data_IF_842678426428
#
_entry.id   IF_842678426428
#
_cell.length_a   1.000
_cell.length_b   1.000
_cell.length_c   1.000
_cell.angle_alpha   90.00
_cell.angle_beta   90.00
_cell.angle_gamma   90.00
#
_symmetry.space_group_name_H-M   'P 1'
#
loop_
_entity.id
_entity.type
_entity.pdbx_description
1 polymer ?
#
# COMPACT_ATOMS: atom_id res chain seq x y z
N UNK A 1 34.38 0.22 46.94
CA UNK A 1 33.09 0.91 47.15
C UNK A 1 32.19 0.50 45.79
N UNK A 2 31.21 -0.73 45.68
CA UNK A 2 30.42 -0.98 44.49
C UNK A 2 29.63 0.45 44.42
N UNK A 3 29.74 1.38 43.27
CA UNK A 3 28.35 2.27 42.94
C UNK A 3 27.21 1.24 42.63
N UNK A 4 26.35 1.54 43.28
CA UNK A 4 24.91 0.83 42.77
C UNK A 4 24.56 1.39 41.78
N UNK A 5 24.47 1.03 40.48
CA UNK A 5 23.95 1.20 39.55
C UNK A 5 22.26 0.80 39.92
N UNK A 6 21.21 1.74 40.17
CA UNK A 6 20.13 1.56 40.40
C UNK A 6 18.94 0.62 40.12
N UNK A 7 18.40 0.31 41.17
CA UNK A 7 17.61 -1.37 40.26
C UNK A 7 16.51 -0.70 39.72
N UNK A 8 15.89 1.00 39.69
CA UNK A 8 15.15 1.40 38.65
C UNK A 8 15.45 1.65 37.13
N UNK A 9 16.54 1.60 36.56
CA UNK A 9 17.12 1.98 35.40
C UNK A 9 17.35 0.98 34.90
N UNK A 10 17.72 -0.27 35.39
CA UNK A 10 18.03 -1.74 35.01
C UNK A 10 16.61 -2.10 34.61
N UNK A 11 15.61 -1.93 35.38
CA UNK A 11 14.16 -2.33 35.21
C UNK A 11 12.97 -1.65 33.89
N UNK A 12 14.01 -0.52 34.10
CA UNK A 12 13.31 0.51 32.55
C UNK A 12 13.92 -0.16 31.51
N UNK A 13 15.19 -0.16 31.31
CA UNK A 13 15.64 -0.73 30.27
C UNK A 13 15.62 -2.10 29.79
N UNK A 14 15.15 -3.06 30.81
CA UNK A 14 14.82 -4.33 30.40
C UNK A 14 13.61 -4.63 29.82
N UNK A 15 12.37 -3.82 29.56
CA UNK A 15 11.34 -3.65 29.76
C UNK A 15 11.48 -2.72 28.14
N UNK A 16 12.49 -2.08 27.90
CA UNK A 16 12.53 -1.15 26.24
C UNK A 16 13.34 -2.02 25.59
N UNK A 17 13.79 -2.79 26.01
CA UNK A 17 14.50 -3.68 25.21
C UNK A 17 13.39 -4.93 24.63
N UNK A 18 13.09 -5.59 25.71
CA UNK A 18 11.75 -6.48 25.02
C UNK A 18 10.86 -6.04 24.00
N UNK A 19 10.27 -4.64 24.68
CA UNK A 19 9.26 -4.10 23.49
C UNK A 19 9.86 -3.95 22.15
N UNK A 20 11.18 -3.54 22.01
CA UNK A 20 11.49 -3.39 20.80
C UNK A 20 11.75 -4.85 19.96
N UNK A 21 12.06 -5.76 20.84
CA UNK A 21 12.50 -7.21 20.51
C UNK A 21 11.10 -7.87 20.07
N UNK A 22 10.14 -7.91 20.69
CA UNK A 22 8.37 -8.01 20.25
C UNK A 22 8.03 -7.17 18.94
N UNK A 23 8.49 -5.91 19.01
CA UNK A 23 8.05 -4.99 17.56
C UNK A 23 8.82 -5.39 16.50
N UNK A 24 10.13 -6.19 16.61
CA UNK A 24 10.80 -6.72 15.66
C UNK A 24 10.44 -8.23 15.45
N UNK A 25 9.70 -8.56 16.07
CA UNK A 25 9.15 -9.92 15.71
C UNK A 25 7.67 -10.10 14.92
N UNK A 26 7.35 -8.81 14.99
CA UNK A 26 6.01 -8.70 14.40
C UNK A 26 6.36 -8.56 12.64
N UNK A 27 7.54 -8.22 12.54
CA UNK A 27 7.90 -7.95 11.22
C UNK A 27 8.96 -8.80 10.68
N UNK A 28 10.22 -9.19 11.37
CA UNK A 28 11.11 -10.30 10.91
C UNK A 28 11.06 -11.46 11.42
N UNK A 29 11.54 -12.24 10.45
CA UNK A 29 11.73 -13.81 11.33
C UNK A 29 12.82 -13.83 11.80
N UNK A 30 13.02 -14.59 13.04
CA UNK A 30 13.74 -14.92 14.04
C UNK A 30 15.34 -15.46 13.02
N UNK A 31 15.47 -15.90 12.14
CA UNK A 31 16.35 -16.05 11.24
C UNK A 31 16.98 -14.71 10.67
N UNK A 32 16.46 -13.86 10.03
CA UNK A 32 17.15 -12.70 9.94
C UNK A 32 17.04 -11.96 11.16
N UNK A 33 16.79 -11.67 11.88
CA UNK A 33 17.25 -11.40 13.32
C UNK A 33 18.35 -11.88 13.87
N UNK A 34 18.90 -12.95 13.79
CA UNK A 34 19.67 -13.82 14.68
C UNK A 34 20.66 -13.42 13.10
N UNK A 35 20.64 -13.53 11.71
CA UNK A 35 21.53 -12.68 11.36
C UNK A 35 22.25 -11.48 11.06
N UNK A 36 21.34 -10.41 11.61
CA UNK A 36 21.07 -9.42 11.81
C UNK A 36 21.89 -8.63 13.46
N UNK A 37 22.25 -9.70 14.24
CA UNK A 37 23.02 -10.00 15.17
C UNK A 37 24.60 -10.16 14.87
N UNK A 38 24.39 -11.66 14.28
CA UNK A 38 25.35 -12.03 14.36
C UNK A 38 26.67 -11.06 13.14
N UNK A 39 25.44 -10.64 12.25
CA UNK A 39 26.37 -9.46 11.45
C UNK A 39 26.98 -7.58 12.34
N UNK A 40 26.94 -7.55 13.40
CA UNK A 40 27.46 -6.67 14.09
C UNK A 40 28.49 -7.13 15.09
N UNK A 41 28.55 -8.39 15.14
CA UNK A 41 30.12 -9.27 15.05
C UNK A 41 30.36 -9.11 16.64
N UNK A 42 29.84 -8.75 17.34
CA UNK A 42 30.18 -8.60 18.99
C UNK A 42 29.46 -10.61 19.64
N UNK A 43 28.60 -10.48 19.38
CA UNK A 43 27.94 -11.83 20.47
C UNK A 43 27.64 -12.86 19.33
N UNK A 44 27.82 -14.40 19.27
CA UNK A 44 27.09 -15.36 18.75
C UNK A 44 25.72 -15.29 19.46
N UNK A 45 24.92 -15.54 18.14
CA UNK A 45 23.63 -15.47 18.30
C UNK A 45 23.06 -16.58 17.38
N UNK A 46 21.87 -17.26 18.32
CA UNK A 46 21.45 -18.29 17.57
C UNK A 46 19.48 -18.51 18.26
N UNK A 47 19.12 -19.18 17.17
CA UNK A 47 17.58 -19.03 17.09
C UNK A 47 16.94 -19.21 18.64
N UNK A 48 17.87 -20.25 19.59
CA UNK A 48 17.94 -20.52 20.99
C UNK A 48 18.04 -18.95 21.40
N UNK A 49 19.13 -18.37 21.32
CA UNK A 49 19.64 -17.88 22.53
C UNK A 49 18.50 -16.24 22.34
N UNK A 50 18.15 -15.66 21.33
CA UNK A 50 17.29 -14.93 20.54
C UNK A 50 16.18 -15.26 21.10
N UNK A 51 15.32 -16.20 21.67
CA UNK A 51 14.06 -16.93 22.37
C UNK A 51 14.16 -16.40 23.71
N UNK A 52 15.64 -17.02 24.17
CA UNK A 52 15.60 -16.31 25.89
C UNK A 52 16.11 -15.61 25.96
N UNK A 53 16.66 -14.63 25.31
CA UNK A 53 16.86 -12.87 25.66
C UNK A 53 15.25 -12.40 25.81
N UNK A 54 14.55 -12.90 24.77
CA UNK A 54 12.39 -12.22 24.52
C UNK A 54 11.98 -13.21 26.02
N UNK A 55 12.25 -14.28 26.76
CA UNK A 55 11.58 -14.84 27.67
C UNK A 55 12.03 -14.45 29.60
N UNK A 56 13.07 -14.08 29.39
CA UNK A 56 13.45 -13.61 30.52
C UNK A 56 14.23 -12.53 30.82
N UNK A 57 13.46 -11.55 31.88
CA UNK A 57 13.95 -10.44 32.00
C UNK A 57 15.31 -9.85 32.43
N UNK A 58 16.00 -11.27 32.54
CA UNK A 58 17.88 -10.95 33.25
C UNK A 58 18.62 -11.03 31.77
N UNK A 59 18.05 -11.62 30.74
CA UNK A 59 18.54 -12.47 29.77
C UNK A 59 19.02 -11.36 28.16
N UNK A 60 18.34 -9.91 28.68
CA UNK A 60 18.89 -9.09 27.71
C UNK A 60 20.09 -8.11 27.68
N UNK A 61 20.77 -8.49 29.19
CA UNK A 61 22.22 -8.11 28.83
C UNK A 61 23.11 -8.49 28.16
N UNK A 62 23.03 -9.62 27.38
CA UNK A 62 23.74 -10.43 26.52
C UNK A 62 23.34 -9.35 25.23
N UNK A 63 22.78 -8.71 24.96
CA UNK A 63 22.65 -7.79 23.93
C UNK A 63 23.24 -6.32 24.30
N UNK A 64 24.51 -6.18 23.63
CA UNK A 64 25.16 -5.01 23.74
C UNK A 64 24.75 -3.39 23.17
N UNK A 65 25.18 -2.67 23.58
CA UNK A 65 24.84 -1.49 23.40
C UNK A 65 24.69 -1.16 21.13
N UNK A 66 25.86 -1.74 20.88
CA UNK A 66 26.29 -1.54 18.82
C UNK A 66 24.74 -2.51 18.38
N UNK A 67 24.69 -3.73 19.41
CA UNK A 67 23.74 -4.89 18.40
C UNK A 67 22.58 -4.34 18.83
N UNK A 68 21.81 -3.16 20.02
CA UNK A 68 21.01 -2.38 20.53
C UNK A 68 20.49 -1.61 19.55
N UNK A 69 21.96 -0.18 19.01
CA UNK A 69 21.31 0.57 18.04
C UNK A 69 21.71 0.15 16.88
N UNK A 70 21.90 -1.02 16.47
CA UNK A 70 21.27 -1.49 14.73
C UNK A 70 20.42 -2.23 15.05
N UNK A 71 19.82 -2.90 15.94
CA UNK A 71 18.17 -3.33 15.71
C UNK A 71 17.30 -2.32 16.06
N UNK A 72 17.45 -1.07 16.87
CA UNK A 72 16.65 0.18 16.67
C UNK A 72 16.87 0.87 14.96
N UNK A 73 17.83 0.37 14.17
CA UNK A 73 17.68 0.83 12.52
C UNK A 73 17.00 0.11 11.67
N UNK A 74 16.42 -1.11 12.02
CA UNK A 74 15.43 -2.12 11.51
C UNK A 74 13.84 -1.50 11.92
N UNK A 75 13.51 -0.47 12.90
CA UNK A 75 12.35 -0.41 13.26
C UNK A 75 12.26 1.58 12.36
N UNK A 76 10.85 1.69 11.80
CA UNK A 76 10.61 2.77 11.41
C UNK A 76 10.84 3.95 12.55
N UNK A 77 11.11 4.86 12.53
CA UNK A 77 11.03 6.32 13.32
C UNK A 77 10.10 7.30 12.80
N UNK A 78 9.47 8.07 14.28
CA UNK A 78 8.10 8.73 13.61
C UNK A 78 8.88 10.12 13.12
N UNK A 79 7.73 10.35 12.37
CA UNK A 79 8.34 12.05 11.08
C UNK A 79 8.98 13.30 12.11
N UNK A 80 9.41 13.93 11.48
CA UNK A 80 10.11 14.96 12.09
C UNK A 80 8.48 15.88 12.87
N UNK A 81 7.68 15.90 12.50
CA UNK A 81 6.41 17.34 13.00
C UNK A 81 5.93 16.49 14.41
N UNK A 82 6.13 14.63 14.11
CA UNK A 82 5.82 14.04 15.87
C UNK A 82 5.96 14.68 17.25
N UNK A 83 5.59 14.87 17.97
CA UNK A 83 3.85 14.30 18.11
C UNK A 83 2.93 15.29 17.55
N UNK A 84 2.92 16.39 17.17
CA UNK A 84 1.79 17.10 16.42
C UNK A 84 1.81 16.85 14.90
N UNK A 85 0.43 16.42 14.67
CA UNK A 85 -0.37 16.33 13.93
C UNK A 85 -0.77 17.24 13.19
N UNK A 86 -1.45 17.30 11.44
CA UNK A 86 -1.78 18.08 10.93
C UNK A 86 -3.30 18.14 11.03
N UNK A 87 -3.74 16.81 10.44
CA UNK A 87 -5.24 15.82 10.55
C UNK A 87 -4.91 14.38 10.64
N UNK A 88 -5.80 13.69 10.85
CA UNK A 88 -6.33 12.55 11.26
C UNK A 88 -6.62 11.41 9.75
N UNK A 89 -6.48 10.28 9.71
CA UNK A 89 -6.82 9.31 8.60
C UNK A 89 -6.80 8.53 9.07
N UNK A 90 -7.57 7.51 8.34
CA UNK A 90 -7.55 5.66 8.57
C UNK A 90 -7.45 5.32 7.20
N UNK A 91 -6.73 4.32 7.01
CA UNK A 91 -5.92 3.51 6.04
C UNK A 91 -6.33 1.77 5.52
N UNK A 92 -7.67 2.08 4.87
CA UNK A 92 -8.36 0.16 4.58
C UNK A 92 -7.66 -0.32 3.29
N UNK A 93 -7.76 -1.53 3.37
CA UNK A 93 -6.69 -2.29 2.70
C UNK A 93 -5.74 -1.52 2.20
N UNK A 94 -4.84 -1.51 3.33
CA UNK A 94 -3.89 -0.83 3.20
C UNK A 94 -2.40 -1.35 2.79
N UNK A 95 -2.47 -2.77 2.00
CA UNK A 95 -1.34 -3.00 1.47
C UNK A 95 -0.17 -3.13 2.48
N UNK A 96 0.78 -3.00 1.85
CA UNK A 96 2.28 -1.92 1.90
C UNK A 96 2.17 -0.40 2.48
N UNK A 97 1.25 0.41 2.38
CA UNK A 97 1.10 1.86 2.73
C UNK A 97 1.17 2.57 1.58
N UNK A 98 0.88 2.20 0.52
CA UNK A 98 1.16 3.35 -0.66
C UNK A 98 0.52 4.35 -0.57
N UNK A 99 -1.36 4.32 -0.32
CA UNK A 99 -1.55 5.38 -0.25
C UNK A 99 -1.04 6.55 0.95
N UNK A 100 -1.18 5.58 2.19
CA UNK A 100 -0.88 6.55 3.68
C UNK A 100 0.57 7.21 3.37
N UNK A 101 1.25 6.68 2.66
CA UNK A 101 2.62 7.82 2.50
C UNK A 101 2.33 8.91 1.53
N UNK A 102 0.99 9.15 0.90
CA UNK A 102 0.90 10.69 0.48
C UNK A 102 0.21 11.29 1.16
N UNK A 103 -0.57 10.80 2.19
CA UNK A 103 -0.92 11.71 2.98
C UNK A 103 -0.19 11.65 4.39
N UNK A 104 0.76 11.39 4.95
CA UNK A 104 2.15 11.34 5.75
C UNK A 104 3.05 12.25 5.41
N UNK A 105 2.95 12.52 4.24
CA UNK A 105 3.88 13.72 3.64
C UNK A 105 2.98 15.09 3.93
N UNK A 106 2.00 15.20 3.65
CA UNK A 106 1.49 16.66 4.48
C UNK A 106 0.91 16.63 5.74
N UNK A 107 1.16 15.71 6.14
CA UNK A 107 1.26 15.93 8.06
C UNK A 107 -0.07 15.39 9.06
N UNK A 108 -0.44 14.28 8.00
CA UNK A 108 -1.36 13.18 8.27
C UNK A 108 -1.33 12.08 9.44
N UNK A 109 -1.53 11.92 10.73
CA UNK A 109 -1.54 10.69 11.52
C UNK A 109 -2.23 9.25 11.60
N UNK A 110 -1.87 8.46 10.54
CA UNK A 110 -2.52 7.23 10.96
C UNK A 110 -2.92 6.45 11.96
N UNK A 111 -4.32 6.89 12.33
CA UNK A 111 -5.00 6.10 13.77
C UNK A 111 -6.01 4.99 13.33
N UNK A 112 -5.76 4.22 12.34
CA UNK A 112 -6.57 2.90 12.40
C UNK A 112 -6.08 2.40 10.43
N UNK A 113 -5.29 1.01 10.58
CA UNK A 113 -5.35 0.68 9.22
C UNK A 113 -6.30 -0.72 9.26
N UNK A 114 -6.60 -1.22 8.54
CA UNK A 114 -6.93 -2.78 8.41
C UNK A 114 -6.16 -3.16 6.70
N UNK A 115 -5.86 -4.41 7.31
CA UNK A 115 -4.65 -5.65 6.30
C UNK A 115 -4.63 -6.64 6.30
N UNK A 116 -5.39 -7.57 5.32
CA UNK A 116 -5.83 -8.86 5.75
C UNK A 116 -4.29 -9.68 5.24
N UNK A 117 -3.60 -9.49 4.86
CA UNK A 117 -2.30 -9.90 4.35
C UNK A 117 -1.20 -9.83 5.22
N UNK A 118 -0.81 -11.01 5.78
CA UNK A 118 0.35 -10.99 7.47
C UNK A 118 1.71 -10.43 6.80
N UNK A 119 1.76 -10.89 5.42
CA UNK A 119 3.08 -10.84 4.85
C UNK A 119 2.93 -8.68 4.41
N UNK A 120 2.19 -8.55 4.00
CA UNK A 120 1.92 -7.23 3.80
C UNK A 120 2.11 -6.58 5.09
N UNK A 121 1.52 -6.65 6.14
CA UNK A 121 1.29 -6.22 7.36
C UNK A 121 2.84 -5.91 7.96
N UNK A 122 3.39 -7.01 7.86
CA UNK A 122 5.00 -6.48 7.92
C UNK A 122 5.73 -6.08 7.35
N UNK A 123 5.67 -6.27 5.82
CA UNK A 123 6.59 -4.54 5.21
C UNK A 123 6.17 -3.33 5.46
N UNK A 124 4.38 -3.44 6.25
CA UNK A 124 4.04 -2.05 6.30
C UNK A 124 4.87 -1.42 8.11
N UNK A 125 5.07 -2.48 9.02
CA UNK A 125 5.18 -2.23 10.28
C UNK A 125 6.87 -2.02 10.03
N UNK A 126 7.49 -2.27 9.13
CA UNK A 126 8.81 -2.17 8.88
C UNK A 126 9.01 -0.81 8.37
N UNK A 127 8.32 -0.29 7.27
CA UNK A 127 8.55 1.45 6.89
C UNK A 127 6.98 2.51 7.52
N UNK A 128 6.61 2.37 8.18
CA UNK A 128 5.81 3.07 8.65
C UNK A 128 5.57 3.29 10.55
N UNK A 129 5.42 4.05 11.13
CA UNK A 129 5.78 4.07 12.40
C UNK A 129 4.21 4.28 12.98
N UNK A 130 4.38 3.19 13.68
CA UNK A 130 2.80 3.16 14.60
C UNK A 130 2.92 2.72 16.00
N UNK A 131 2.50 4.23 16.48
CA UNK A 131 2.34 3.99 18.44
C UNK A 131 1.02 3.02 18.70
N UNK A 132 1.63 2.30 19.35
CA UNK A 132 0.11 1.32 19.83
C UNK A 132 -0.96 2.41 20.91
N UNK A 133 -0.44 3.22 20.86
CA UNK A 133 -1.10 4.19 22.32
C UNK A 133 -2.17 5.51 21.21
N UNK A 134 -1.72 5.50 20.06
CA UNK A 134 -2.58 6.28 19.16
C UNK A 134 -2.91 5.06 17.63
N UNK A 135 -2.34 4.04 17.27
CA UNK A 135 -2.74 3.63 15.98
C UNK A 135 -3.51 2.17 16.53
N UNK A 136 -4.22 1.66 15.77
CA UNK A 136 -4.76 0.11 15.44
C UNK A 136 -4.50 -0.31 14.29
N UNK A 137 -4.32 -1.94 14.70
CA UNK A 137 -4.33 -2.49 13.24
C UNK A 137 -5.83 -3.56 13.40
N UNK A 138 -6.21 -3.71 12.11
CA UNK A 138 -6.85 -4.92 12.12
C UNK A 138 -6.74 -5.94 10.93
N UNK A 139 -6.92 -7.10 11.03
CA UNK A 139 -6.48 -8.38 9.90
C UNK A 139 -8.30 -8.25 8.88
N UNK A 140 -9.13 -8.46 9.35
CA UNK A 140 -10.30 -9.03 8.93
C UNK A 140 -11.44 -8.00 9.24
N UNK A 141 -11.22 -6.54 8.26
CA UNK A 141 -12.44 -5.95 8.56
C UNK A 141 -13.96 -5.99 8.33
N UNK A 142 -14.55 -7.05 8.63
CA UNK A 142 -16.16 -7.52 8.75
C UNK A 142 -15.73 -8.15 9.83
N UNK A 143 -15.05 -8.09 11.07
CA UNK A 143 -14.87 -8.44 12.17
C UNK A 143 -15.29 -6.94 13.19
N UNK A 144 -14.79 -6.07 12.37
CA UNK A 144 -15.98 -4.41 12.87
C UNK A 144 -17.02 -4.54 12.01
N UNK A 145 -17.39 -4.40 11.08
CA UNK A 145 -18.50 -3.79 10.26
C UNK A 145 -19.56 -5.02 10.59
N UNK A 146 -19.48 -6.10 11.07
CA UNK A 146 -19.91 -7.39 11.54
C UNK A 146 -21.16 -7.36 10.24
N UNK A 147 -20.21 -7.02 9.15
CA UNK A 147 -20.71 -7.43 7.55
C UNK A 147 -21.58 -8.71 7.85
N UNK A 148 -20.72 -9.47 7.86
CA UNK A 148 -21.03 -11.21 7.58
C UNK A 148 -22.04 -11.94 9.14
N UNK A 149 -22.54 -11.17 9.85
CA UNK A 149 -23.26 -11.49 11.21
C UNK A 149 -24.69 -11.08 10.68
N UNK A 150 -25.74 -12.09 10.69
CA UNK A 150 -27.49 -11.77 10.76
C UNK A 150 -28.09 -11.59 12.08
N UNK A 151 -28.51 -10.31 11.73
CA UNK A 151 -29.69 -10.27 12.98
C UNK A 151 -28.50 -8.92 13.78
N UNK A 152 -27.82 -8.29 13.47
CA UNK A 152 -27.19 -7.00 13.76
C UNK A 152 -28.10 -6.38 12.97
N UNK A 153 -28.18 -5.06 13.72
CA UNK A 153 -29.06 -4.23 13.14
C UNK A 153 -28.20 -2.91 12.48
N UNK A 154 -28.17 -2.07 11.64
CA UNK A 154 -27.46 -0.99 11.48
C UNK A 154 -26.83 0.10 11.50
N UNK A 155 -27.74 0.23 13.23
CA UNK A 155 -26.92 1.09 14.06
C UNK A 155 -26.60 0.18 14.89
N UNK A 156 -26.62 -1.00 15.80
CA UNK A 156 -25.54 -1.57 16.10
C UNK A 156 -24.64 -1.50 16.15
N UNK A 157 -24.36 -1.99 14.68
CA UNK A 157 -22.98 -2.11 13.82
C UNK A 157 -22.07 -0.96 13.35
N UNK A 158 -22.86 0.19 13.29
CA UNK A 158 -22.61 1.41 13.56
C UNK A 158 -21.79 1.96 14.55
N UNK A 159 -21.99 1.43 15.67
CA UNK A 159 -21.74 1.79 17.03
C UNK A 159 -20.75 0.84 17.21
N UNK A 160 -20.47 -0.54 16.94
CA UNK A 160 -19.38 -1.74 16.83
C UNK A 160 -17.85 -1.21 16.06
N UNK A 161 -18.55 -0.32 14.84
CA UNK A 161 -17.42 0.15 14.10
C UNK A 161 -16.93 1.37 15.08
N UNK A 162 -17.71 2.56 15.64
CA UNK A 162 -17.03 3.68 16.16
C UNK A 162 -16.31 3.22 17.50
N UNK A 163 -16.35 1.66 18.35
CA UNK A 163 -15.52 1.17 19.10
C UNK A 163 -14.15 0.98 18.38
N UNK A 164 -14.32 0.50 17.41
CA UNK A 164 -12.31 0.11 17.17
C UNK A 164 -12.05 0.82 16.31
N UNK A 165 -12.51 1.44 15.43
CA UNK A 165 -11.87 2.55 14.29
C UNK A 165 -12.63 4.15 14.66
N UNK A 166 -11.43 5.19 15.05
CA UNK A 166 -11.16 6.22 16.05
C UNK A 166 -11.91 6.91 14.94
N UNK A 167 -12.04 8.65 15.28
CA UNK A 167 -12.62 9.43 14.78
C UNK A 167 -10.80 10.14 13.77
N UNK A 168 -12.11 10.36 12.69
CA UNK A 168 -11.06 11.07 11.35
C UNK A 168 -11.21 11.87 10.41
N UNK A 169 -10.47 12.62 10.08
CA UNK A 169 -10.76 13.38 8.50
C UNK A 169 -10.73 13.46 7.48
N UNK A 170 -9.99 11.88 7.32
CA UNK A 170 -10.11 11.76 5.63
C UNK A 170 -9.83 9.95 6.23
N UNK A 171 -10.62 9.73 5.22
CA UNK A 171 -10.52 7.85 4.84
C UNK A 171 -10.11 7.29 3.82
N UNK A 172 -9.17 6.46 3.74
CA UNK A 172 -8.62 6.01 2.55
C UNK A 172 -8.67 4.54 2.26
N UNK A 173 -8.97 3.56 1.22
CA UNK A 173 -9.53 2.66 0.89
C UNK A 173 -8.71 1.78 -0.44
N UNK A 174 -8.29 1.14 -0.68
CA UNK A 174 -7.90 0.58 -2.03
C UNK A 174 -8.58 -0.71 -1.85
N UNK A 175 -10.12 -1.05 -2.34
CA UNK A 175 -10.97 -1.82 -1.65
C UNK A 175 -11.14 -2.64 -3.77
N UNK A 176 -11.17 -4.65 -3.40
CA UNK A 176 -10.54 -4.41 -4.40
C UNK A 176 -12.29 -4.62 -5.30
N UNK A 177 -11.88 -4.78 -6.67
CA UNK A 177 -12.90 -4.85 -7.47
C UNK A 177 -13.90 -6.20 -7.67
N UNK A 178 -14.89 -6.07 -6.60
CA UNK A 178 -15.66 -7.34 -7.14
C UNK A 178 -17.37 -7.02 -7.62
N UNK A 179 -17.94 -8.03 -8.22
CA UNK A 179 -18.91 -7.78 -9.09
C UNK A 179 -20.21 -7.60 -8.01
N UNK A 180 -21.40 -6.87 -7.97
CA UNK A 180 -22.15 -7.27 -6.90
C UNK A 180 -23.63 -7.77 -7.35
N UNK A 181 -23.86 -8.81 -6.60
CA UNK A 181 -24.19 -10.10 -7.41
C UNK A 181 -25.81 -9.85 -6.31
N UNK A 182 -27.09 -9.96 -6.92
CA UNK A 182 -28.24 -9.45 -6.53
C UNK A 182 -28.69 -10.82 -5.42
N UNK A 183 -27.71 -11.81 -5.31
CA UNK A 183 -28.30 -12.86 -4.42
C UNK A 183 -28.61 -12.68 -2.92
N UNK A 184 -28.36 -11.75 -2.26
CA UNK A 184 -28.43 -11.57 -1.09
C UNK A 184 -29.67 -10.50 -1.17
N UNK A 185 -30.38 -9.76 -2.29
CA UNK A 185 -31.14 -9.08 -1.98
C UNK A 185 -32.55 -9.89 -2.81
N UNK A 186 -32.33 -10.67 -3.57
CA UNK A 186 -33.48 -11.37 -3.89
C UNK A 186 -34.24 -12.08 -2.81
N UNK A 187 -33.50 -12.45 -2.18
CA UNK A 187 -34.10 -13.40 -0.95
C UNK A 187 -34.76 -12.32 0.37
N UNK A 188 -34.34 -11.19 0.31
CA UNK A 188 -34.91 -10.09 1.49
C UNK A 188 -35.78 -9.14 0.93
N UNK A 189 -36.16 -9.23 -0.48
CA UNK A 189 -37.33 -8.90 -1.18
C UNK A 189 -38.55 -9.73 -1.14
N UNK A 190 -38.46 -11.21 -1.19
CA UNK A 190 -39.12 -12.53 -1.20
C UNK A 190 -39.49 -12.18 0.15
N UNK A 191 -38.93 -11.06 1.50
CA UNK A 191 -39.60 -12.00 3.00
C UNK A 191 -39.93 -10.41 3.15
N UNK A 192 -40.57 -9.50 1.89
CA UNK A 192 -41.41 -8.30 2.62
C UNK A 192 -40.33 -7.35 3.19
N UNK A 193 -39.08 -7.29 3.40
CA UNK A 193 -38.25 -6.24 4.18
C UNK A 193 -37.59 -5.64 2.92
N UNK A 194 -37.74 -4.66 2.33
CA UNK A 194 -37.21 -3.06 1.71
C UNK A 194 -37.29 -2.25 3.35
N UNK A 195 -36.01 -1.36 3.32
CA UNK A 195 -34.90 -0.67 2.24
C UNK A 195 -33.85 -0.15 2.92
N UNK A 196 -32.65 -0.34 2.30
CA UNK A 196 -31.85 0.97 2.63
C UNK A 196 -30.24 0.77 1.62
N UNK A 197 -29.90 1.65 1.34
CA UNK A 197 -28.90 2.33 -0.05
C UNK A 197 -27.63 1.04 -0.16
N UNK A 198 -27.63 0.42 0.59
CA UNK A 198 -26.54 -0.83 1.07
C UNK A 198 -26.69 -2.01 0.75
N UNK A 199 -27.88 -2.40 0.98
CA UNK A 199 -28.52 -3.79 0.08
C UNK A 199 -27.76 -4.14 -1.22
N UNK A 200 -27.74 -3.35 -2.26
CA UNK A 200 -27.20 -4.02 -3.61
C UNK A 200 -25.48 -3.94 -3.64
N UNK A 201 -25.13 -3.60 -2.35
CA UNK A 201 -23.71 -3.87 -2.36
C UNK A 201 -23.22 -4.88 -1.22
N UNK A 202 -24.36 -5.35 -0.76
CA UNK A 202 -24.06 -6.49 0.07
C UNK A 202 -23.85 -7.95 -0.70
N UNK A 203 -22.43 -8.49 1.10
CA UNK A 203 -21.37 -9.56 0.09
C UNK A 203 -20.45 -8.79 -0.65
N UNK A 204 -20.05 -7.76 -0.87
CA UNK A 204 -18.64 -7.30 -1.13
C UNK A 204 -17.75 -6.39 -0.25
N UNK A 205 -16.52 -6.33 -0.49
CA UNK A 205 -15.79 -5.32 0.69
C UNK A 205 -16.27 -4.22 0.38
N UNK A 206 -16.68 -3.60 -0.60
CA UNK A 206 -17.50 -2.13 -0.79
C UNK A 206 -18.16 -2.28 0.41
N UNK A 207 -19.05 -2.65 0.71
CA UNK A 207 -19.92 -2.75 1.76
C UNK A 207 -19.75 -2.54 3.04
N UNK A 208 -18.40 -3.03 3.21
CA UNK A 208 -17.77 -2.51 4.62
C UNK A 208 -16.99 -1.05 4.57
N UNK A 209 -16.66 -0.65 3.14
CA UNK A 209 -16.38 0.76 3.24
C UNK A 209 -17.55 1.66 3.74
N UNK A 210 -18.24 1.20 3.17
CA UNK A 210 -19.61 2.20 3.09
C UNK A 210 -20.34 2.68 4.32
N UNK A 211 -20.13 1.18 5.02
CA UNK A 211 -20.83 1.26 6.66
C UNK A 211 -19.94 2.23 7.27
N UNK A 212 -18.28 1.97 7.51
CA UNK A 212 -17.03 3.07 7.87
C UNK A 212 -17.50 4.40 7.51
N UNK A 213 -17.77 4.52 5.88
CA UNK A 213 -18.32 6.33 5.68
C UNK A 213 -19.23 6.55 6.46
N UNK A 214 -19.97 5.67 6.54
CA UNK A 214 -21.62 6.27 7.32
C UNK A 214 -21.61 6.23 9.10
N UNK A 215 -20.73 4.61 9.28
CA UNK A 215 -20.65 5.36 11.15
C UNK A 215 -19.92 6.33 11.33
N UNK A 216 -18.66 6.50 10.90
CA UNK A 216 -17.75 7.67 10.92
C UNK A 216 -17.81 9.01 10.46
N UNK A 217 -18.32 9.12 9.30
CA UNK A 217 -18.79 10.16 8.58
C UNK A 217 -17.93 11.20 8.34
N UNK A 218 -16.83 10.49 7.71
CA UNK A 218 -15.15 11.66 7.49
C UNK A 218 -15.91 12.79 6.44
N UNK A 219 -14.65 13.70 7.19
CA UNK A 219 -14.78 15.14 5.98
C UNK A 219 -14.90 14.59 4.36
N UNK A 220 -13.61 14.01 4.42
CA UNK A 220 -13.23 13.41 2.66
C UNK A 220 -13.07 11.87 3.24
N UNK A 221 -13.01 11.48 1.45
CA UNK A 221 -12.35 9.78 1.58
C UNK A 221 -11.67 9.91 0.21
N UNK A 222 -11.14 8.97 0.08
CA UNK A 222 -10.03 8.48 -1.30
C UNK A 222 -10.13 7.35 -1.16
N UNK A 223 -10.63 6.66 -2.47
CA UNK A 223 -11.07 5.26 -2.94
C UNK A 223 -10.38 5.43 -3.81
N UNK A 224 -9.68 3.89 -4.12
CA UNK A 224 -8.75 3.76 -5.11
C UNK A 224 -9.65 2.12 -5.60
N UNK A 225 -9.45 2.14 -6.99
CA UNK A 225 -9.49 0.57 -7.64
C UNK A 225 -8.74 0.57 -9.15
N UNK A 226 -9.42 -0.03 -9.97
CA UNK A 226 -8.81 -0.72 -11.23
C UNK A 226 -9.39 0.54 -12.36
N UNK A 227 -8.88 0.55 -13.25
CA UNK A 227 -9.22 1.57 -14.37
C UNK A 227 -10.43 1.25 -15.04
N UNK A 228 -10.64 -0.13 -15.06
CA UNK A 228 -11.39 -0.56 -15.83
C UNK A 228 -13.12 -0.47 -14.96
N UNK A 229 -13.05 -0.36 -14.07
CA UNK A 229 -14.05 0.24 -12.94
C UNK A 229 -15.31 0.19 -13.98
N UNK A 230 -15.70 1.23 -14.71
CA UNK A 230 -16.61 1.96 -15.46
C UNK A 230 -16.77 0.90 -16.51
N UNK A 231 -16.02 0.09 -17.08
CA UNK A 231 -16.58 -0.97 -18.06
C UNK A 231 -16.84 -2.32 -17.30
N UNK A 232 -16.48 -2.73 -15.77
CA UNK A 232 -16.90 -3.69 -15.16
C UNK A 232 -18.39 -4.02 -14.94
N UNK A 233 -18.86 -5.35 -14.96
CA UNK A 233 -20.20 -5.82 -15.63
C UNK A 233 -20.78 -4.94 -15.93
N UNK A 234 -20.67 -4.58 -17.24
CA UNK A 234 -21.41 -3.89 -17.95
C UNK A 234 -21.66 -2.24 -17.63
N UNK A 235 -20.49 -1.84 -16.38
CA UNK A 235 -20.91 -0.64 -15.97
C UNK A 235 -21.64 -0.61 -14.81
N UNK A 236 -22.39 -1.48 -14.21
CA UNK A 236 -23.14 -1.66 -13.29
C UNK A 236 -22.41 -1.68 -11.79
N UNK A 237 -21.39 -1.84 -12.47
CA UNK A 237 -20.37 -1.82 -10.75
C UNK A 237 -20.31 -0.51 -10.92
N UNK A 238 -19.82 0.17 -11.76
CA UNK A 238 -19.30 2.03 -11.25
C UNK A 238 -21.13 2.44 -10.95
N UNK A 239 -21.41 2.18 -11.66
CA UNK A 239 -23.24 3.17 -11.54
C UNK A 239 -23.40 2.73 -9.58
N UNK A 240 -23.55 1.60 -9.56
CA UNK A 240 -23.74 1.42 -7.93
C UNK A 240 -22.87 2.16 -7.02
N UNK A 241 -21.67 1.69 -7.30
CA UNK A 241 -20.93 2.63 -6.28
C UNK A 241 -21.01 3.99 -6.20
N UNK A 242 -21.18 4.87 -7.38
CA UNK A 242 -21.31 6.28 -7.46
C UNK A 242 -22.26 6.52 -6.75
N UNK A 243 -23.62 5.86 -7.00
CA UNK A 243 -24.96 6.02 -6.56
C UNK A 243 -24.81 5.95 -5.13
N UNK A 244 -23.95 4.76 -4.35
CA UNK A 244 -24.18 4.40 -2.96
C UNK A 244 -23.75 5.62 -2.57
N UNK A 245 -22.64 6.34 -3.02
CA UNK A 245 -21.64 7.51 -2.38
C UNK A 245 -22.34 8.76 -2.43
N UNK A 246 -23.03 8.69 -3.51
CA UNK A 246 -23.73 9.93 -3.60
C UNK A 246 -25.46 10.05 -2.34
N UNK A 247 -25.78 9.24 -2.20
CA UNK A 247 -26.83 8.46 -1.27
C UNK A 247 -26.49 8.99 -0.09
N UNK A 248 -24.81 8.37 0.26
CA UNK A 248 -24.40 8.57 1.62
C UNK A 248 -24.29 10.04 1.92
N UNK A 249 -24.55 11.09 1.09
CA UNK A 249 -24.34 12.79 1.26
C UNK A 249 -22.96 13.30 0.85
N UNK A 250 -22.04 12.32 -0.18
CA UNK A 250 -20.85 12.84 -0.55
C UNK A 250 -20.93 12.89 -1.90
N UNK A 251 -19.97 14.38 -2.58
CA UNK A 251 -20.00 14.84 -3.59
C UNK A 251 -18.58 14.49 -4.28
N UNK A 252 -18.62 13.39 -5.03
CA UNK A 252 -17.47 13.04 -5.47
C UNK A 252 -17.11 13.81 -7.05
N UNK A 253 -15.55 13.95 -6.65
CA UNK A 253 -14.78 14.85 -7.48
C UNK A 253 -15.35 14.38 -9.25
N UNK A 254 -15.84 15.15 -10.36
CA UNK A 254 -15.88 14.79 -11.74
C UNK A 254 -16.61 14.22 -11.85
N UNK A 255 -17.79 13.05 -10.85
CA UNK A 255 -18.38 12.43 -10.99
C UNK A 255 -19.16 12.46 -12.22
N UNK A 256 -19.42 13.52 -13.02
CA UNK A 256 -20.44 13.53 -14.33
C UNK A 256 -19.54 13.58 -15.22
N UNK A 257 -18.15 13.46 -15.26
CA UNK A 257 -16.99 13.44 -16.42
C UNK A 257 -16.73 12.14 -16.43
N UNK A 258 -17.08 11.58 -17.12
CA UNK A 258 -16.72 9.46 -17.24
C UNK A 258 -16.88 9.43 -18.94
N UNK A 259 -15.92 10.61 -19.33
CA UNK A 259 -15.66 10.45 -21.04
C UNK A 259 -14.08 9.38 -20.97
N UNK A 260 -13.80 9.17 -22.34
CA UNK A 260 -12.52 9.06 -22.69
C UNK A 260 -11.17 9.71 -22.27
N UNK A 261 -11.42 10.86 -21.57
CA UNK A 261 -10.67 11.99 -20.71
C UNK A 261 -11.09 11.85 -19.01
N UNK A 262 -11.49 10.69 -18.85
CA UNK A 262 -11.84 11.08 -17.51
C UNK A 262 -10.97 11.27 -16.68
N UNK A 263 -11.11 12.76 -15.93
CA UNK A 263 -9.83 12.78 -14.84
C UNK A 263 -9.57 11.83 -13.63
N UNK A 264 -10.49 11.41 -12.92
CA UNK A 264 -10.52 10.06 -12.16
C UNK A 264 -9.62 9.10 -12.81
N UNK A 265 -8.98 9.02 -13.78
CA UNK A 265 -8.18 7.65 -14.65
C UNK A 265 -6.81 8.91 -14.77
N UNK A 266 -6.23 8.15 -13.50
CA UNK A 266 -4.81 8.61 -13.18
C UNK A 266 -3.74 7.46 -13.53
N UNK A 267 -2.77 7.74 -14.37
CA UNK A 267 -1.64 6.98 -14.69
C UNK A 267 -0.28 7.49 -13.86
N UNK A 268 0.17 6.62 -13.45
CA UNK A 268 1.46 6.34 -12.67
C UNK A 268 2.42 6.85 -13.41
N UNK A 269 2.70 6.83 -15.34
CA UNK A 269 3.18 7.12 -16.16
C UNK A 269 3.85 8.89 -16.26
N UNK A 270 3.24 9.42 -15.66
CA UNK A 270 3.52 10.95 -15.20
C UNK A 270 4.29 11.24 -14.25
N UNK A 271 4.79 10.17 -13.61
CA UNK A 271 5.62 10.17 -12.25
C UNK A 271 6.94 9.79 -12.17
N UNK A 272 6.56 8.07 -12.24
CA UNK A 272 7.07 7.01 -13.05
C UNK A 272 7.53 6.25 -14.08
N UNK A 273 8.37 6.22 -14.28
CA UNK A 273 8.34 5.22 -16.23
C UNK A 273 7.91 4.11 -16.33
N UNK A 274 6.67 3.90 -15.79
CA UNK A 274 5.89 2.97 -16.05
C UNK A 274 4.26 3.36 -16.10
N UNK A 275 3.65 2.42 -17.05
CA UNK A 275 2.08 2.26 -17.55
C UNK A 275 1.74 2.19 -16.21
N UNK A 276 0.39 2.33 -15.32
CA UNK A 276 -0.53 2.13 -14.43
C UNK A 276 -1.25 3.05 -13.90
N UNK A 277 -2.18 3.00 -14.78
CA UNK A 277 -3.89 3.85 -14.11
C UNK A 277 -4.23 3.01 -13.74
N UNK A 278 -5.28 4.05 -12.66
CA UNK A 278 -5.84 3.46 -11.83
C UNK A 278 -6.85 4.95 -11.72
N UNK A 279 -8.30 3.71 -11.12
CA UNK A 279 -9.44 5.52 -11.14
C UNK A 279 -9.29 5.77 -9.48
N UNK A 280 -9.49 6.94 -9.51
CA UNK A 280 -9.45 7.56 -7.98
C UNK A 280 -10.89 8.49 -7.64
N UNK A 281 -11.50 7.80 -6.37
CA UNK A 281 -13.05 8.53 -6.19
C UNK A 281 -12.46 9.49 -5.23
N UNK A 282 -12.65 10.59 -5.14
CA UNK A 282 -12.16 11.99 -4.00
C UNK A 282 -13.71 11.85 -3.36
N UNK A 283 -14.10 11.86 -2.60
CA UNK A 283 -15.68 11.86 -1.82
C UNK A 283 -15.18 13.28 -0.69
N UNK A 284 -15.95 14.40 -0.91
CA UNK A 284 -16.45 15.33 0.23
C UNK A 284 -17.96 15.31 1.10
N UNK A 285 -17.87 15.34 1.68
CA UNK A 285 -19.15 15.16 2.79
C UNK A 285 -20.23 16.51 2.34
N UNK A 286 -20.82 16.37 2.05
CA UNK A 286 -21.82 17.72 1.15
C UNK A 286 -22.65 18.96 2.15
N UNK A 287 -22.42 18.22 3.49
CA UNK A 287 -22.82 19.37 4.54
C UNK A 287 -21.81 20.52 4.86
N UNK A 288 -20.31 20.05 4.63
CA UNK A 288 -18.86 20.61 4.64
C UNK A 288 -18.80 22.17 3.91
N UNK A 289 -20.04 21.64 2.93
CA UNK A 289 -19.15 22.46 1.64
C UNK A 289 -17.88 22.46 1.03
N UNK A 290 -17.08 21.47 1.14
CA UNK A 290 -15.57 21.62 1.02
C UNK A 290 -14.79 21.56 -0.77
N UNK A 291 -16.05 20.76 -1.30
CA UNK A 291 -15.34 20.55 -2.68
C UNK A 291 -15.36 21.79 -3.65
N UNK A 292 -16.20 22.93 -3.60
CA UNK A 292 -16.19 23.85 -4.18
C UNK A 292 -15.40 23.57 -5.49
N UNK A 293 -14.20 24.50 -6.03
CA UNK A 293 -14.17 24.13 -7.95
C UNK A 293 -13.08 22.66 -7.68
N UNK A 294 -12.53 21.85 -6.62
CA UNK A 294 -12.16 20.47 -6.53
C UNK A 294 -12.29 19.88 -8.01
N UNK A 295 -11.05 19.94 -8.52
CA UNK A 295 -11.10 18.56 -9.42
C UNK A 295 -9.82 17.94 -9.77
N UNK A 296 -9.40 16.39 -10.21
CA UNK A 296 -8.73 15.68 -10.43
C UNK A 296 -7.92 16.28 -12.02
N UNK A 297 -8.47 17.52 -12.53
CA UNK A 297 -7.89 17.61 -13.81
C UNK A 297 -6.72 18.62 -13.33
N UNK A 298 -6.43 19.21 -12.30
CA UNK A 298 -5.32 19.86 -11.61
C UNK A 298 -4.66 18.79 -11.15
N UNK A 299 -4.44 17.75 -11.53
CA UNK A 299 -3.28 16.49 -10.48
C UNK A 299 -2.33 16.67 -11.84
N UNK A 300 -2.18 17.79 -12.90
CA UNK A 300 -0.71 17.75 -13.98
C UNK A 300 -0.41 18.74 -13.56
N UNK A 301 -0.55 20.01 -12.17
CA UNK A 301 0.30 20.93 -11.88
C UNK A 301 1.02 20.19 -10.42
N UNK A 302 0.85 18.63 -10.57
CA UNK A 302 1.73 18.16 -9.33
C UNK A 302 2.83 16.92 -10.11
N UNK A 303 2.95 17.27 -11.73
CA UNK A 303 4.26 16.62 -12.28
C UNK A 303 5.41 16.91 -11.86
N UNK A 304 6.26 16.14 -12.08
CA UNK A 304 7.19 16.66 -11.65
C UNK A 304 8.24 17.25 -13.26
N UNK A 305 9.05 18.16 -12.93
CA UNK A 305 9.53 18.84 -14.22
C UNK A 305 10.42 18.16 -14.91
N UNK A 306 11.10 17.57 -14.39
CA UNK A 306 11.96 16.38 -15.07
C UNK A 306 11.32 14.63 -14.56
N UNK A 307 10.71 13.97 -15.47
CA UNK A 307 10.31 12.93 -14.94
C UNK A 307 11.77 11.79 -14.74
N UNK A 308 11.86 11.09 -13.54
CA UNK A 308 13.06 10.31 -13.23
C UNK A 308 12.97 8.88 -14.71
N UNK A 309 13.96 8.55 -14.90
CA UNK A 309 14.25 7.53 -16.05
C UNK A 309 14.10 6.04 -15.53
N UNK A 310 13.86 5.37 -16.22
CA UNK A 310 14.14 4.00 -15.43
C UNK A 310 15.52 3.49 -15.40
N UNK A 311 16.38 4.09 -16.23
CA UNK A 311 17.86 3.75 -15.83
C UNK A 311 18.38 4.04 -14.79
N UNK A 312 17.71 5.30 -13.56
CA UNK A 312 18.40 6.18 -12.82
C UNK A 312 17.43 5.32 -11.51
N UNK A 313 16.59 4.56 -12.11
CA UNK A 313 15.82 3.31 -10.77
C UNK A 313 16.73 2.02 -10.73
N UNK A 314 17.08 1.81 -11.45
CA UNK A 314 17.91 0.49 -11.72
C UNK A 314 19.64 0.28 -10.52
N UNK A 315 19.69 -0.64 -9.89
CA UNK A 315 21.14 -0.47 -9.35
C UNK A 315 22.18 -1.21 -10.16
N UNK A 316 23.14 -0.56 -9.85
CA UNK A 316 24.30 -0.47 -10.70
C UNK A 316 25.02 -2.16 -10.61
N UNK A 317 24.92 -2.83 -9.83
CA UNK A 317 25.20 -3.86 -9.20
C UNK A 317 24.31 -5.07 -8.84
N UNK A 318 23.55 -6.01 -9.37
CA UNK A 318 22.37 -6.87 -9.45
C UNK A 318 23.02 -8.12 -8.88
N UNK A 319 22.49 -8.85 -8.09
CA UNK A 319 22.98 -10.62 -8.04
C UNK A 319 22.69 -11.36 -8.73
N UNK A 320 23.79 -12.36 -9.25
CA UNK A 320 23.22 -13.25 -10.55
C UNK A 320 22.10 -14.34 -10.72
N UNK A 321 21.22 -14.03 -9.56
CA UNK A 321 20.26 -14.85 -9.41
C UNK A 321 19.03 -13.83 -9.80
N UNK A 322 19.27 -12.83 -10.36
CA UNK A 322 18.38 -12.13 -11.28
C UNK A 322 17.64 -12.33 -12.37
N UNK A 323 19.32 -12.78 -13.02
CA UNK A 323 19.51 -13.40 -14.59
C UNK A 323 18.37 -14.40 -14.82
N UNK A 324 17.58 -14.70 -15.87
CA UNK A 324 16.73 -15.49 -16.47
C UNK A 324 17.78 -16.40 -16.46
N UNK A 325 17.14 -17.76 -15.91
CA UNK A 325 18.06 -18.99 -16.48
C UNK A 325 17.73 -19.71 -17.79
N UNK A 326 18.45 -19.77 -18.24
CA UNK A 326 19.05 -20.66 -20.03
C UNK A 326 17.09 -21.46 -20.33
N UNK A 327 16.50 -21.62 -19.08
CA UNK A 327 15.79 -22.65 -19.50
C UNK A 327 14.18 -21.74 -19.58
N UNK A 328 14.51 -20.82 -18.67
CA UNK A 328 13.19 -19.90 -18.38
C UNK A 328 12.98 -18.67 -19.65
N UNK A 329 14.12 -18.13 -20.01
CA UNK A 329 14.71 -17.24 -21.09
C UNK A 329 13.89 -17.86 -22.56
N UNK A 330 14.49 -19.53 -22.75
CA UNK A 330 13.87 -20.54 -23.97
C UNK A 330 12.55 -20.54 -23.77
N UNK A 331 11.59 -20.37 -22.80
CA UNK A 331 10.70 -20.76 -22.71
C UNK A 331 9.71 -19.10 -22.97
N UNK A 332 10.37 -17.81 -22.27
CA UNK A 332 9.84 -16.81 -22.69
C UNK A 332 9.51 -15.91 -24.14
N UNK A 333 10.98 -16.41 -24.54
CA UNK A 333 11.80 -15.89 -25.77
C UNK A 333 10.63 -17.41 -27.31
N UNK A 334 10.11 -18.21 -26.55
CA UNK A 334 9.57 -18.54 -28.04
C UNK A 334 8.21 -18.94 -27.85
N UNK A 335 7.73 -18.61 -26.41
CA UNK A 335 6.25 -17.93 -26.39
C UNK A 335 5.66 -16.30 -26.57
N UNK A 336 6.92 -15.85 -26.91
CA UNK A 336 6.18 -14.72 -27.33
C UNK A 336 6.34 -14.60 -28.36
N UNK A 337 7.25 -15.31 -29.53
CA UNK A 337 7.45 -15.29 -30.88
C UNK A 337 5.78 -16.02 -31.24
N UNK A 338 5.78 -17.17 -31.00
CA UNK A 338 3.97 -18.04 -31.09
C UNK A 338 3.04 -17.19 -31.17
N UNK A 339 2.83 -16.45 -30.05
CA UNK A 339 1.64 -15.29 -30.11
C UNK A 339 1.70 -14.52 -31.10
N UNK A 340 2.76 -13.45 -31.10
CA UNK A 340 3.07 -12.85 -32.03
C UNK A 340 2.71 -12.92 -33.43
N UNK A 341 3.08 -14.40 -33.76
CA UNK A 341 2.56 -15.08 -35.47
C UNK A 341 1.04 -15.03 -35.18
N UNK A 342 0.37 -14.82 -34.39
CA UNK A 342 -0.82 -15.35 -34.10
C UNK A 342 -1.57 -13.81 -34.16
N UNK A 343 -0.25 -12.73 -34.42
CA UNK A 343 -1.65 -11.44 -33.98
C UNK A 343 -1.78 -11.05 -32.58
N UNK A 344 -1.78 -11.25 -31.74
CA UNK A 344 -1.34 -11.42 -30.26
C UNK A 344 -0.45 -10.64 -29.46
N UNK A 345 -0.78 -9.42 -29.23
CA UNK A 345 0.51 -8.75 -28.04
C UNK A 345 0.71 -9.39 -27.11
N UNK A 346 0.51 -10.91 -26.79
CA UNK A 346 1.16 -11.16 -25.36
C UNK A 346 2.81 -11.91 -25.68
N UNK A 347 3.18 -11.75 -24.49
CA UNK A 347 4.92 -11.92 -24.43
C UNK A 347 5.88 -10.99 -23.48
N UNK A 348 6.78 -11.20 -23.50
CA UNK A 348 7.74 -10.91 -22.62
C UNK A 348 7.72 -9.35 -23.54
N UNK A 349 7.68 -7.90 -21.44
CA UNK A 349 8.25 -7.03 -21.87
C UNK A 349 9.84 -6.51 -21.79
N UNK A 350 10.55 -6.33 -22.77
CA UNK A 350 12.02 -6.17 -22.85
C UNK A 350 12.29 -4.76 -22.82
N UNK A 351 12.84 -4.07 -21.98
CA UNK A 351 13.31 -2.86 -21.53
C UNK A 351 14.60 -2.76 -21.78
N UNK A 352 14.94 -1.25 -22.62
CA UNK A 352 17.01 -1.18 -22.66
C UNK A 352 16.73 0.07 -22.29
N UNK A 353 17.70 0.32 -21.11
CA UNK A 353 17.48 1.36 -20.12
C UNK A 353 18.44 2.23 -20.41
N UNK A 354 19.41 2.43 -22.00
CA UNK A 354 20.23 3.10 -22.55
C UNK A 354 19.16 3.99 -23.01
N UNK A 355 17.68 3.48 -23.30
CA UNK A 355 16.52 4.54 -23.58
C UNK A 355 16.13 5.50 -22.40
N UNK A 356 16.28 6.47 -22.35
CA UNK A 356 15.63 7.65 -21.63
C UNK A 356 14.57 7.36 -21.44
N UNK A 357 13.72 7.43 -22.59
CA UNK A 357 12.14 7.56 -23.12
C UNK A 357 11.37 6.28 -22.51
N UNK A 358 12.15 5.19 -22.22
CA UNK A 358 11.34 4.00 -22.10
C UNK A 358 10.40 3.95 -20.73
N UNK A 359 9.56 3.73 -20.93
CA UNK A 359 8.39 3.30 -19.99
C UNK A 359 7.46 1.56 -19.98
N UNK A 360 7.96 0.91 -18.86
CA UNK A 360 7.58 -0.50 -18.56
C UNK A 360 5.96 -0.44 -18.74
N UNK A 361 5.87 -1.59 -18.67
CA UNK A 361 4.77 -1.90 -18.32
C UNK A 361 4.20 -2.03 -17.18
N UNK A 362 2.74 -2.08 -16.77
CA UNK A 362 2.31 -2.91 -15.43
C UNK A 362 2.80 -3.42 -14.83
N UNK A 363 3.62 -3.29 -13.73
CA UNK A 363 4.39 -4.36 -12.92
C UNK A 363 3.11 -5.28 -11.93
N UNK A 364 2.58 -6.16 -12.30
CA UNK A 364 1.17 -7.07 -12.69
C UNK A 364 1.39 -7.75 -10.80
N UNK A 365 0.60 -8.38 -10.77
CA UNK A 365 0.50 -9.42 -9.08
C UNK A 365 0.86 -10.54 -9.44
N UNK A 366 1.18 -10.79 -10.70
CA UNK A 366 1.95 -12.06 -11.39
C UNK A 366 3.18 -11.77 -11.81
N UNK A 367 3.99 -10.36 -11.82
CA UNK A 367 5.37 -10.87 -11.80
C UNK A 367 5.81 -11.50 -11.34
N UNK A 368 5.73 -12.02 -9.98
CA UNK A 368 6.44 -12.96 -9.35
C UNK A 368 6.41 -14.37 -9.80
N UNK A 369 5.98 -14.61 -11.12
CA UNK A 369 5.88 -15.81 -11.10
C UNK A 369 6.97 -16.26 -12.64
N UNK A 370 7.27 -15.03 -13.07
CA UNK A 370 8.82 -15.05 -14.30
C UNK A 370 9.25 -14.14 -14.54
N UNK A 371 8.56 -12.72 -14.10
CA UNK A 371 9.29 -10.97 -14.62
C UNK A 371 8.76 -11.08 -15.77
N UNK A 372 7.80 -11.69 -16.38
CA UNK A 372 8.03 -12.06 -18.10
C UNK A 372 7.61 -10.12 -18.72
N UNK A 373 6.62 -9.58 -17.67
CA UNK A 373 6.13 -8.07 -18.00
C UNK A 373 7.52 -6.98 -17.73
N UNK A 374 8.51 -7.10 -17.61
CA UNK A 374 9.14 -6.56 -17.51
C UNK A 374 10.76 -6.79 -17.27
N UNK A 375 11.52 -7.31 -18.21
CA UNK A 375 12.99 -7.65 -18.44
C UNK A 375 13.69 -6.38 -19.16
N UNK A 376 14.84 -6.50 -18.09
CA UNK A 376 16.16 -5.33 -18.37
C UNK A 376 16.90 -6.47 -19.54
N UNK A 377 17.07 -5.56 -20.27
CA UNK A 377 18.48 -6.11 -21.52
C UNK A 377 19.49 -5.88 -20.83
N UNK A 378 20.49 -7.10 -21.12
CA UNK A 378 22.07 -6.86 -20.83
C UNK A 378 22.79 -7.22 -21.96
N UNK A 379 22.14 -6.72 -23.20
CA UNK A 379 23.56 -6.77 -24.45
C UNK A 379 22.44 -7.94 -25.76
N UNK A 380 21.80 -8.94 -24.80
CA UNK A 380 21.08 -10.01 -26.14
C UNK A 380 21.02 -9.54 -27.67
N UNK A 381 22.01 -10.24 -28.41
CA UNK A 381 21.29 -10.06 -30.21
C UNK A 381 20.59 -10.68 -30.66
N UNK A 382 19.39 -10.30 -30.93
CA UNK A 382 18.50 -11.06 -31.69
C UNK A 382 18.33 -11.30 -32.69
N UNK A 383 19.63 -11.13 -33.54
CA UNK A 383 19.69 -12.55 -34.55
C UNK A 383 20.39 -13.43 -34.42
N UNK A 384 21.55 -12.98 -33.30
CA UNK A 384 22.29 -14.55 -32.84
C UNK A 384 21.44 -15.29 -32.21
N UNK A 385 20.32 -14.70 -31.78
CA UNK A 385 19.24 -15.57 -31.02
C UNK A 385 17.99 -16.16 -31.57
N UNK A 386 17.60 -16.00 -32.81
CA UNK A 386 17.38 -16.54 -34.15
C UNK A 386 17.93 -17.59 -34.76
N UNK A 387 19.38 -17.22 -34.72
CA UNK A 387 20.27 -18.38 -35.82
C UNK A 387 20.46 -19.44 -34.89
N UNK A 388 21.15 -19.18 -33.61
CA UNK A 388 21.40 -20.07 -32.48
C UNK A 388 20.84 -19.75 -30.91
N UNK A 389 19.62 -20.25 -30.51
CA UNK A 389 19.25 -19.67 -29.51
C UNK A 389 20.37 -20.46 -28.15
N UNK A 390 21.10 -20.93 -28.21
CA UNK A 390 21.80 -21.59 -27.34
C UNK A 390 23.76 -21.39 -27.57
N UNK A 391 23.58 -19.99 -28.50
CA UNK A 391 24.89 -19.34 -28.82
C UNK A 391 25.80 -18.69 -27.55
N UNK A 392 27.01 -19.88 -27.04
CA UNK A 392 27.52 -19.64 -25.67
C UNK A 392 27.98 -18.19 -25.53
N UNK A 393 28.15 -17.45 -26.53
CA UNK A 393 28.72 -15.73 -26.07
C UNK A 393 27.42 -14.91 -26.34
N UNK A 394 25.97 -14.96 -26.63
CA UNK A 394 24.70 -14.66 -26.65
C UNK A 394 24.27 -14.95 -25.45
N UNK A 395 24.52 -16.28 -24.89
CA UNK A 395 23.75 -16.66 -23.53
C UNK A 395 24.47 -15.79 -22.20
N UNK A 396 25.26 -15.38 -22.28
CA UNK A 396 26.09 -14.49 -21.15
C UNK A 396 25.10 -12.81 -21.13
N UNK A 397 24.55 -12.82 -22.22
CA UNK A 397 23.76 -11.71 -22.20
C UNK A 397 22.13 -11.59 -22.11
N UNK A 398 22.05 -13.14 -21.10
CA UNK A 398 20.27 -13.57 -21.29
C UNK A 398 19.71 -11.68 -20.14
N UNK A 399 18.60 -11.69 -20.22
CA UNK A 399 17.98 -10.58 -19.90
C UNK A 399 17.78 -10.88 -18.33
N UNK A 400 17.41 -9.91 -17.49
CA UNK A 400 17.53 -10.13 -15.99
C UNK A 400 15.70 -9.61 -15.75
N UNK A 401 15.60 -9.84 -15.03
CA UNK A 401 14.38 -9.51 -13.75
C UNK A 401 14.67 -8.60 -13.11
N UNK A 402 13.73 -7.17 -13.15
CA UNK A 402 13.81 -6.15 -11.36
C UNK A 402 14.14 -7.04 -10.23
N UNK A 403 14.85 -6.07 -9.72
CA UNK A 403 15.07 -6.75 -7.99
C UNK A 403 13.98 -5.81 -6.81
N UNK A 404 13.57 -6.34 -6.25
CA UNK A 404 12.74 -5.98 -5.16
C UNK A 404 12.81 -4.93 -4.98
N UNK A 405 14.15 -3.95 -4.37
CA UNK A 405 14.54 -2.53 -4.23
C UNK A 405 14.19 -1.91 -5.46
N UNK A 406 14.35 -2.13 -6.85
CA UNK A 406 13.95 -1.19 -8.33
C UNK A 406 12.73 -1.08 -8.10
N UNK A 407 11.64 -2.91 -7.98
CA UNK A 407 10.25 -2.63 -7.71
C UNK A 407 9.98 -1.51 -6.85
N UNK A 408 10.88 -1.19 -5.81
CA UNK A 408 10.18 -0.60 -4.57
C UNK A 408 10.29 1.08 -5.16
N UNK A 409 11.37 1.39 -5.99
CA UNK A 409 11.41 2.72 -6.82
C UNK A 409 10.70 2.93 -7.87
N UNK A 410 10.47 2.30 -8.79
CA UNK A 410 9.30 1.88 -9.97
C UNK A 410 8.19 2.35 -9.32
N UNK A 411 7.69 1.99 -8.25
CA UNK A 411 5.98 2.05 -6.93
C UNK A 411 6.03 2.93 -6.39
N UNK A 412 7.63 3.79 -6.10
CA UNK A 412 7.75 5.39 -6.03
C UNK A 412 7.83 5.28 -4.03
N UNK A 413 7.76 4.09 -3.45
CA UNK A 413 8.31 3.81 -2.07
C UNK A 413 9.67 3.72 -1.48
N UNK A 414 10.90 3.60 -2.42
CA UNK A 414 12.12 4.38 -2.57
C UNK A 414 12.72 5.39 -3.57
N UNK A 415 13.52 6.05 -3.09
CA UNK A 415 14.25 6.98 -4.18
C UNK A 415 14.97 6.49 -5.08
N UNK A 416 16.01 6.89 -6.12
CA UNK A 416 16.47 6.80 -7.25
C UNK A 416 17.62 6.60 -6.60
N UNK A 417 18.54 5.95 -6.46
CA UNK A 417 20.06 5.54 -5.85
C UNK A 417 19.55 5.08 -4.51
N UNK A 418 18.67 5.50 -3.70
CA UNK A 418 18.17 5.10 -2.54
C UNK A 418 18.45 3.35 -1.79
N UNK A 419 18.07 3.22 -0.60
CA UNK A 419 18.22 1.62 -0.41
C UNK A 419 17.39 1.53 1.32
N UNK A 420 16.43 2.78 1.72
CA UNK A 420 16.18 2.88 3.12
C UNK A 420 14.77 2.08 2.93
N UNK A 421 13.99 1.72 2.10
CA UNK A 421 12.72 0.87 2.06
C UNK A 421 12.95 -0.50 3.06
N UNK A 422 12.08 -1.11 3.60
CA UNK A 422 12.61 -2.45 4.70
C UNK A 422 12.38 -3.02 3.88
N UNK A 423 12.56 -4.14 3.55
CA UNK A 423 11.70 -5.68 2.74
C UNK A 423 11.91 -7.17 3.40
N UNK A 424 10.97 -7.04 4.69
CA UNK A 424 11.43 -8.02 5.67
C UNK A 424 10.63 -9.01 4.88
N UNK A 425 10.27 -9.47 3.58
CA UNK A 425 10.00 -10.52 3.18
C UNK A 425 10.75 -11.29 2.11
N UNK A 426 10.29 -12.40 1.81
CA UNK A 426 11.19 -13.01 0.18
C UNK A 426 10.73 -12.19 -1.20
N UNK A 427 11.58 -12.07 -1.88
CA UNK A 427 11.47 -11.62 -3.19
C UNK A 427 10.25 -11.79 -4.20
N UNK A 428 9.70 -13.48 -3.55
CA UNK A 428 8.09 -13.25 -4.44
C UNK A 428 6.95 -12.89 -3.58
N UNK A 429 7.38 -12.71 -2.21
CA UNK A 429 6.32 -11.70 -1.13
C UNK A 429 6.81 -10.17 -1.69
N UNK A 430 7.46 -9.62 -1.85
CA UNK A 430 7.59 -8.75 -2.85
C UNK A 430 7.42 -8.38 -3.46
N UNK A 431 7.44 -8.96 -4.95
CA UNK A 431 6.72 -8.43 -6.04
C UNK A 431 5.14 -8.66 -6.43
N UNK A 432 4.80 -9.52 -5.40
CA UNK A 432 3.43 -9.49 -5.27
C UNK A 432 2.94 -8.07 -4.33
N UNK A 433 3.33 -7.91 -3.65
CA UNK A 433 3.50 -6.83 -2.34
C UNK A 433 3.30 -5.27 -3.47
N UNK A 434 4.30 -5.42 -4.40
CA UNK A 434 4.47 -4.06 -5.08
C UNK A 434 3.43 -4.07 -6.03
N UNK A 435 3.91 -5.50 -6.91
CA UNK A 435 2.51 -6.03 -7.88
C UNK A 435 0.79 -5.33 -7.51
N UNK A 436 0.81 -5.32 -6.16
CA UNK A 436 -0.94 -5.31 -6.04
C UNK A 436 -0.89 -3.55 -5.26
N UNK A 437 0.40 -2.86 -5.18
CA UNK A 437 0.32 -1.22 -4.68
C UNK A 437 0.12 -0.13 -5.65
N UNK A 438 -0.67 0.46 -5.24
CA UNK A 438 -0.88 2.01 -6.08
C UNK A 438 0.99 2.52 -5.90
N UNK A 439 0.74 3.55 -7.54
CA UNK A 439 1.75 4.24 -7.34
C UNK A 439 1.88 5.42 -6.59
N UNK A 440 3.02 5.27 -5.35
CA UNK A 440 3.05 5.88 -4.35
C UNK A 440 2.78 7.99 -4.57
N UNK A 441 3.77 8.51 -5.92
CA UNK A 441 3.32 9.78 -5.92
C UNK A 441 2.08 10.21 -6.29
N UNK A 442 0.98 9.54 -7.19
CA UNK A 442 -0.07 9.50 -7.27
C UNK A 442 -0.72 10.14 -6.13
N UNK A 443 -0.68 8.94 -5.38
CA UNK A 443 -1.31 9.56 -4.37
C UNK A 443 -0.38 10.52 -3.55
N UNK A 444 0.54 11.23 -2.85
CA UNK A 444 0.85 12.34 -2.76
C UNK A 444 0.59 13.37 -3.40
N UNK A 445 0.40 13.07 -4.85
CA UNK A 445 -0.10 14.77 -5.79
C UNK A 445 -1.77 14.40 -5.33
N UNK A 446 -2.62 13.56 -4.94
CA UNK A 446 -3.91 13.70 -4.90
C UNK A 446 -4.02 14.35 -3.27
N UNK A 447 -3.23 13.88 -2.30
CA UNK A 447 -2.78 14.12 -1.03
C UNK A 447 -2.85 15.75 -1.18
N UNK A 448 -1.84 16.33 -1.74
CA UNK A 448 -1.50 18.01 -1.89
C UNK A 448 -2.57 18.57 -2.28
N UNK A 449 -3.28 18.26 -3.56
CA UNK A 449 -4.61 18.60 -4.27
C UNK A 449 -5.48 19.11 -2.81
N UNK A 450 -5.65 17.82 -2.17
CA UNK A 450 -6.61 18.27 -0.79
C UNK A 450 -5.97 18.97 0.34
N UNK A 451 -4.67 19.02 0.24
CA UNK A 451 -4.39 19.88 1.65
C UNK A 451 -4.84 21.44 2.08
N UNK A 452 -5.22 22.04 1.06
CA UNK A 452 -6.14 22.91 1.72
C UNK A 452 -7.72 22.71 1.90
N UNK A 453 -7.88 21.94 1.45
CA UNK A 453 -9.57 21.52 1.67
C UNK A 453 -9.26 20.81 3.12
N UNK A 454 -8.33 20.16 3.55
CA UNK A 454 -8.40 19.26 5.10
C UNK A 454 -7.65 20.05 6.18
N UNK A 455 -7.32 21.16 5.40
CA UNK A 455 -6.80 22.25 6.65
C UNK A 455 -8.43 23.17 7.28
N UNK A 456 -9.10 23.35 6.28
CA UNK A 456 -10.44 23.59 6.12
C UNK A 456 -11.12 22.76 7.02
N UNK A 457 -11.16 21.29 6.85
CA UNK A 457 -12.16 21.15 7.43
C UNK A 457 -11.74 20.72 9.19
N UNK A 458 -10.20 20.78 9.45
CA UNK A 458 -9.83 20.48 11.02
C UNK A 458 -10.07 21.88 11.81
N UNK A 459 -10.18 23.02 10.95
CA UNK A 459 -10.37 24.38 11.63
C UNK A 459 -12.01 24.15 11.84
N UNK A 460 -12.91 23.72 10.90
CA UNK A 460 -14.32 23.38 11.31
C UNK A 460 -14.46 22.57 12.49
N UNK A 461 -13.97 21.57 12.49
CA UNK A 461 -14.13 20.18 13.71
C UNK A 461 -13.26 21.40 14.96
N UNK A 462 -12.53 21.81 14.93
CA UNK A 462 -11.91 22.85 16.30
C UNK A 462 -12.78 23.73 16.63
N UNK A 463 -13.25 24.77 16.04
CA UNK A 463 -14.10 25.30 16.11
C UNK A 463 -15.63 24.63 16.53
N UNK A 464 -16.48 24.00 15.97
CA UNK A 464 -17.48 23.31 16.97
C UNK A 464 -17.40 22.46 17.59
N UNK A 465 -16.10 22.09 17.83
CA UNK A 465 -15.40 21.67 19.26
C UNK A 465 -15.69 22.78 20.21
N UNK A 466 -15.10 24.22 19.92
CA UNK A 466 -15.00 24.72 21.12
C UNK A 466 -16.23 25.59 21.32
N UNK A 467 -17.71 25.54 20.29
CA UNK A 467 -19.14 26.14 20.53
C UNK A 467 -20.09 25.25 20.97
N UNK A 468 -19.51 23.92 21.34
CA UNK A 468 -20.19 22.86 21.93
C UNK A 468 -21.17 22.19 21.32
N UNK A 469 -21.70 22.56 20.04
CA UNK A 469 -22.30 21.69 18.91
C UNK A 469 -21.19 20.61 18.49
N UNK A 470 -21.77 19.21 19.22
CA UNK A 470 -21.67 17.89 18.61
C UNK A 470 -22.83 17.76 17.68
N UNK A 471 -22.48 17.75 16.34
CA UNK A 471 -23.11 17.51 14.95
C UNK A 471 -23.41 16.02 15.46
N UNK A 472 -24.66 15.44 15.76
CA UNK A 472 -25.21 14.07 15.75
C UNK A 472 -24.64 12.67 14.74
#
# INVERSE_FOLDING_TARGET
MQENISVTDSYSTGNVVQAMLEKLLQIYDVKTLVAQLNGVGENHWSAAILKRALANDSAWHRLSEKEFAHLQTLLPKPPAHHPHYAFRFIDLFAGIGGIRRGFESIGGQCVFTSEWNKHAVRTYKANHYCDPATHHFNEDIRDITLSHKEGVSDEAAAEHIRQHIPEHDVLLAGFPCQPFSLAGVSKKNSLGRAHGFACDTQGTLFFDVVRIIDARRPAMFVLENVKNLKSHDQGKTFRIIMQTLDELGYDVADAEDNGPDDPKIIDGKHFLPQHRERIVLVGFRRDLNLKADFTLRDISECFPAQRVTLAQLLDPMVEAKYILTPVLWKYLYRYAKKHQARGNGFGYGMVYPNNPQSVTRTLSARYYKDGAEILIDRGWDMAKGEKDFDDPLNQQHRPRRLTPRECARLMGFEAPGEAKFRIPVSDTQAYRQFGNSVVVPVFAAVAKLLEPKIKQTVALRQQEAQHGRRSR
#
